data_IF_308832353152
#
_entry.id   IF_308832353152
#
_cell.length_a   1.000
_cell.length_b   1.000
_cell.length_c   1.000
_cell.angle_alpha   90.00
_cell.angle_beta   90.00
_cell.angle_gamma   90.00
#
_symmetry.space_group_name_H-M   'P 1'
#
loop_
_entity.id
_entity.type
_entity.pdbx_description
1 polymer ?
#
# COMPACT_ATOMS: atom_id res chain seq x y z
N UNK A 1 18.36 -33.36 6.74
CA UNK A 1 18.53 -33.18 8.42
C UNK A 1 17.06 -32.99 9.34
N UNK A 2 17.09 -34.13 10.19
CA UNK A 2 16.04 -33.53 11.30
C UNK A 2 16.34 -32.71 11.87
N UNK A 3 15.55 -31.51 13.10
CA UNK A 3 15.98 -31.06 13.64
C UNK A 3 16.61 -31.38 14.55
N UNK A 4 17.85 -31.06 15.07
CA UNK A 4 19.18 -31.36 16.19
C UNK A 4 18.49 -31.29 17.56
N UNK A 5 18.61 -31.90 18.69
CA UNK A 5 18.41 -31.51 19.88
C UNK A 5 18.92 -29.73 20.52
N UNK A 6 18.01 -29.06 20.61
CA UNK A 6 18.08 -27.58 20.66
C UNK A 6 19.13 -26.97 21.69
N UNK A 7 20.82 -28.08 22.28
CA UNK A 7 20.77 -27.37 22.90
C UNK A 7 22.35 -27.46 23.00
N UNK A 8 22.65 -27.32 21.75
CA UNK A 8 24.18 -27.59 21.48
C UNK A 8 23.93 -25.97 20.79
N UNK A 9 24.84 -25.37 21.31
CA UNK A 9 25.11 -23.66 20.89
C UNK A 9 26.30 -24.16 19.61
N UNK A 10 27.34 -24.85 19.99
CA UNK A 10 27.94 -25.15 19.15
C UNK A 10 27.56 -25.71 17.51
N UNK A 11 26.56 -26.92 17.62
CA UNK A 11 25.58 -27.19 16.48
C UNK A 11 25.18 -25.78 15.83
N UNK A 12 24.29 -25.10 16.51
CA UNK A 12 23.92 -23.98 15.65
C UNK A 12 24.78 -22.87 14.91
N UNK A 13 25.94 -22.70 15.96
CA UNK A 13 26.87 -21.75 15.53
C UNK A 13 27.59 -22.62 14.23
N UNK A 14 27.64 -23.66 13.70
CA UNK A 14 28.33 -24.44 12.50
C UNK A 14 27.14 -24.46 11.44
N UNK A 15 25.82 -24.27 11.71
CA UNK A 15 24.99 -24.49 11.16
C UNK A 15 23.67 -23.11 10.87
N UNK A 16 24.00 -22.15 11.76
CA UNK A 16 23.68 -20.93 11.40
C UNK A 16 23.04 -20.16 9.95
N UNK A 17 24.45 -20.48 9.24
CA UNK A 17 24.50 -20.37 7.35
C UNK A 17 22.97 -20.59 7.05
N UNK A 18 22.73 -22.23 7.33
CA UNK A 18 21.64 -22.85 6.80
C UNK A 18 19.88 -21.67 7.02
N UNK A 19 20.06 -21.81 8.68
CA UNK A 19 19.11 -21.01 8.92
C UNK A 19 18.72 -19.30 8.50
N UNK A 20 19.96 -19.05 8.00
CA UNK A 20 20.42 -17.35 7.78
C UNK A 20 19.94 -17.41 6.26
N UNK A 21 20.34 -18.89 5.42
CA UNK A 21 19.79 -18.65 3.85
C UNK A 21 18.25 -18.87 3.81
N UNK A 22 17.63 -19.55 5.05
CA UNK A 22 15.96 -20.24 5.09
C UNK A 22 15.46 -18.96 5.26
N UNK A 23 15.97 -18.20 5.87
CA UNK A 23 15.05 -16.87 6.23
C UNK A 23 15.31 -15.80 5.26
N UNK A 24 16.44 -15.36 4.62
CA UNK A 24 16.10 -14.62 3.04
C UNK A 24 15.42 -15.61 1.76
N UNK A 25 15.62 -16.91 1.46
CA UNK A 25 14.34 -17.03 0.81
C UNK A 25 13.14 -17.28 1.22
N UNK A 26 12.37 -17.36 2.69
CA UNK A 26 11.22 -17.39 3.01
C UNK A 26 11.08 -15.84 2.68
N UNK A 27 11.31 -14.81 2.85
CA UNK A 27 11.37 -13.17 2.96
C UNK A 27 11.21 -13.24 1.23
N UNK A 28 11.91 -13.86 0.54
CA UNK A 28 11.82 -13.08 -0.47
C UNK A 28 10.41 -13.68 -1.52
N UNK A 29 10.51 -15.09 -1.24
CA UNK A 29 9.09 -15.38 -1.78
C UNK A 29 7.97 -14.89 -1.11
N UNK A 30 8.04 -14.27 0.31
CA UNK A 30 7.18 -14.18 0.68
C UNK A 30 6.64 -12.41 0.48
N UNK A 31 7.20 -11.79 -0.13
CA UNK A 31 7.88 -10.39 -0.88
C UNK A 31 7.20 -10.20 -2.15
N UNK A 32 7.81 -11.65 -3.11
CA UNK A 32 7.16 -11.88 -4.72
C UNK A 32 5.50 -12.23 -4.47
N UNK A 33 5.37 -13.19 -3.40
CA UNK A 33 3.40 -13.67 -3.06
C UNK A 33 2.69 -12.36 -2.92
N UNK A 34 3.42 -11.35 -1.63
CA UNK A 34 2.30 -10.00 -1.89
C UNK A 34 2.42 -9.31 -2.82
N UNK A 35 3.18 -9.11 -3.65
CA UNK A 35 3.50 -7.84 -4.63
C UNK A 35 2.74 -8.28 -5.77
N UNK A 36 2.18 -10.53 -6.27
CA UNK A 36 1.76 -10.39 -7.09
C UNK A 36 0.40 -10.46 -7.08
N UNK A 37 -0.25 -10.62 -5.21
CA UNK A 37 -1.05 -10.37 -4.97
C UNK A 37 -1.62 -8.68 -4.23
N UNK A 38 -1.27 -7.94 -5.00
CA UNK A 38 -1.42 -6.45 -4.54
C UNK A 38 -1.79 -6.39 -3.19
N UNK A 39 -0.85 -7.20 -2.46
CA UNK A 39 -1.11 -6.71 -0.76
C UNK A 39 0.04 -6.01 -0.43
N UNK A 40 -0.80 -4.63 0.33
CA UNK A 40 0.18 -3.65 1.15
C UNK A 40 1.20 -4.29 2.05
N UNK A 41 2.19 -3.67 2.07
CA UNK A 41 3.19 -3.90 3.03
C UNK A 41 4.62 -3.03 3.38
N UNK A 42 4.70 -2.51 4.90
CA UNK A 42 5.41 -1.50 5.01
C UNK A 42 6.87 -2.19 4.78
N UNK A 43 7.40 -3.18 5.35
CA UNK A 43 8.29 -3.81 5.27
C UNK A 43 8.22 -5.05 5.76
N UNK A 44 9.28 -6.09 4.73
CA UNK A 44 9.81 -7.41 5.06
C UNK A 44 11.29 -7.49 5.66
N UNK A 45 11.69 -7.99 6.60
CA UNK A 45 12.73 -8.25 7.01
C UNK A 45 13.47 -9.84 7.70
N UNK A 46 14.37 -10.27 7.48
CA UNK A 46 14.82 -11.18 7.59
C UNK A 46 15.84 -11.85 8.93
N UNK A 47 16.19 -12.75 9.71
CA UNK A 47 17.51 -12.70 10.43
C UNK A 47 17.28 -14.62 10.95
N UNK A 48 18.51 -14.77 10.82
CA UNK A 48 19.16 -15.86 11.87
C UNK A 48 19.16 -15.46 13.15
N UNK A 49 18.98 -16.16 14.16
CA UNK A 49 19.04 -16.06 15.80
C UNK A 49 20.36 -15.69 15.65
N UNK A 50 20.89 -14.34 16.55
CA UNK A 50 22.20 -14.52 17.13
C UNK A 50 22.54 -15.66 18.13
N UNK A 51 24.05 -15.93 18.28
CA UNK A 51 24.48 -16.77 18.88
C UNK A 51 23.78 -16.71 20.75
N UNK A 52 24.29 -15.43 20.56
CA UNK A 52 24.19 -14.96 22.18
C UNK A 52 22.51 -14.98 22.49
N UNK A 53 22.21 -14.45 21.86
CA UNK A 53 20.13 -14.52 21.78
C UNK A 53 19.48 -15.97 22.20
N UNK A 54 20.38 -17.12 21.61
CA UNK A 54 20.19 -18.57 21.66
C UNK A 54 20.46 -18.79 22.98
N UNK A 55 22.34 -18.46 23.32
CA UNK A 55 22.66 -18.84 24.42
C UNK A 55 21.51 -18.27 26.21
N UNK A 56 21.21 -16.83 25.64
CA UNK A 56 20.61 -16.11 26.66
C UNK A 56 19.31 -17.00 26.95
N UNK A 57 18.86 -17.72 25.84
CA UNK A 57 16.92 -18.53 25.95
C UNK A 57 17.24 -19.75 26.76
N UNK A 58 18.67 -20.01 25.97
CA UNK A 58 18.53 -21.46 26.64
C UNK A 58 18.62 -21.36 28.01
N UNK A 59 19.42 -20.48 28.73
CA UNK A 59 19.28 -19.97 30.34
C UNK A 59 18.30 -19.86 30.97
N UNK A 60 17.04 -19.66 30.38
CA UNK A 60 15.75 -19.84 31.12
C UNK A 60 15.07 -21.33 31.26
N UNK A 61 14.93 -21.72 32.41
CA UNK A 61 14.59 -23.02 32.58
C UNK A 61 12.82 -23.13 31.86
N UNK A 62 12.44 -22.39 31.22
CA UNK A 62 11.07 -22.58 30.61
C UNK A 62 11.26 -22.50 29.64
N UNK A 63 12.73 -22.45 28.83
CA UNK A 63 13.06 -22.73 27.52
C UNK A 63 13.79 -24.18 27.41
N UNK A 64 14.58 -24.31 28.63
CA UNK A 64 15.40 -25.44 28.32
C UNK A 64 15.28 -26.69 28.17
N UNK A 65 13.94 -27.11 27.66
CA UNK A 65 13.53 -28.53 27.34
C UNK A 65 13.06 -28.61 25.91
N UNK A 66 12.13 -27.03 25.39
CA UNK A 66 11.43 -26.75 24.61
C UNK A 66 12.15 -26.83 23.09
N UNK A 67 12.06 -27.08 21.86
CA UNK A 67 11.99 -26.81 20.90
C UNK A 67 11.89 -25.29 20.16
N UNK A 68 13.52 -24.69 19.99
CA UNK A 68 13.09 -23.58 19.49
C UNK A 68 12.84 -23.36 18.00
N UNK A 69 11.34 -22.87 17.36
CA UNK A 69 11.07 -22.44 16.30
C UNK A 69 11.72 -21.47 15.41
N UNK A 70 12.28 -20.51 16.29
CA UNK A 70 12.39 -19.27 16.06
C UNK A 70 13.98 -18.94 15.61
N UNK A 71 14.94 -19.72 14.98
CA UNK A 71 15.90 -20.01 14.60
C UNK A 71 16.13 -19.47 12.93
N UNK A 72 15.58 -19.66 12.54
CA UNK A 72 15.02 -18.72 11.67
C UNK A 72 13.95 -17.70 11.43
N UNK A 73 13.45 -16.38 11.45
CA UNK A 73 12.64 -15.44 11.10
C UNK A 73 12.47 -14.54 10.73
N UNK A 74 11.41 -14.16 10.10
CA UNK A 74 11.27 -14.03 9.19
C UNK A 74 9.89 -12.94 10.03
N UNK A 75 9.87 -10.86 9.57
CA UNK A 75 8.99 -9.98 10.05
C UNK A 75 8.43 -9.51 8.76
N UNK A 76 6.89 -9.62 9.15
CA UNK A 76 6.55 -8.92 7.62
C UNK A 76 5.43 -7.57 8.53
N UNK A 77 5.21 -6.40 8.87
CA UNK A 77 4.73 -5.44 8.41
C UNK A 77 3.94 -4.78 7.79
N UNK A 78 2.73 -4.65 8.00
CA UNK A 78 1.22 -4.37 7.54
C UNK A 78 1.20 -2.92 8.10
N UNK A 79 0.37 -1.73 6.95
CA UNK A 79 0.58 -0.52 7.39
C UNK A 79 -0.90 -0.56 8.22
N UNK A 80 -1.99 -1.16 8.51
CA UNK A 80 -2.78 -0.96 9.21
C UNK A 80 -3.30 -2.36 10.11
N UNK A 81 -4.27 -3.05 10.08
CA UNK A 81 -4.54 -4.15 10.49
C UNK A 81 -5.77 -4.87 9.39
N UNK A 82 -6.14 -4.93 8.89
CA UNK A 82 -6.50 -5.38 7.85
C UNK A 82 -5.32 -5.90 6.43
N UNK A 83 -4.31 -5.45 6.26
CA UNK A 83 -3.18 -5.62 5.48
C UNK A 83 -2.33 -6.74 6.65
N UNK A 84 -2.61 -7.02 7.81
CA UNK A 84 -2.35 -8.02 8.64
C UNK A 84 -2.88 -9.23 8.38
N UNK A 85 -3.87 -9.27 8.10
CA UNK A 85 -4.95 -10.10 8.36
C UNK A 85 -4.77 -10.60 6.76
N UNK A 86 -4.93 -10.12 5.57
CA UNK A 86 -4.52 -10.11 4.47
C UNK A 86 -2.82 -11.23 4.10
N UNK A 87 -2.07 -10.94 4.82
CA UNK A 87 -0.62 -11.38 4.88
C UNK A 87 -0.73 -12.83 5.83
N UNK A 88 -1.73 -12.91 7.06
CA UNK A 88 -1.88 -13.84 7.77
C UNK A 88 -1.95 -14.75 6.76
N UNK A 89 -3.53 -14.86 5.35
CA UNK A 89 -4.07 -15.25 4.98
C UNK A 89 -2.83 -16.21 3.85
N UNK A 90 -2.03 -15.19 3.14
CA UNK A 90 -1.25 -15.50 2.37
C UNK A 90 -0.36 -16.18 2.63
N UNK A 91 0.02 -16.23 3.47
CA UNK A 91 1.06 -16.93 4.52
C UNK A 91 0.41 -18.22 4.87
N UNK A 92 -0.80 -18.39 4.92
CA UNK A 92 -1.44 -19.85 5.10
C UNK A 92 -1.91 -20.25 3.98
N UNK A 93 -1.68 -20.20 3.02
CA UNK A 93 -1.86 -20.44 1.51
C UNK A 93 -0.27 -20.79 0.93
N UNK A 94 0.46 -20.27 1.33
CA UNK A 94 1.61 -20.56 0.59
C UNK A 94 3.00 -21.38 1.56
N UNK A 95 2.67 -21.40 2.91
CA UNK A 95 3.53 -22.54 3.62
C UNK A 95 2.33 -23.54 4.52
N UNK A 96 3.27 -24.19 5.22
CA UNK A 96 2.92 -25.59 5.93
C UNK A 96 2.69 -24.84 7.28
N UNK A 97 1.65 -23.62 7.61
CA UNK A 97 1.73 -23.62 8.84
C UNK A 97 1.14 -24.51 10.14
N UNK A 98 1.67 -24.69 11.06
CA UNK A 98 1.35 -25.84 12.32
C UNK A 98 1.02 -24.81 13.23
N UNK A 99 -0.11 -24.83 13.36
CA UNK A 99 -1.40 -24.08 14.38
C UNK A 99 -1.39 -24.12 15.20
N UNK A 100 -0.75 -25.58 15.63
CA UNK A 100 -0.47 -26.38 17.24
C UNK A 100 0.52 -25.21 17.90
N UNK A 101 1.93 -24.68 17.22
CA UNK A 101 2.97 -24.11 17.58
C UNK A 101 3.03 -22.88 17.31
N UNK A 102 2.05 -22.01 16.45
CA UNK A 102 1.54 -20.59 16.39
C UNK A 102 0.97 -20.38 17.54
N UNK A 103 1.03 -18.90 17.44
CA UNK A 103 0.78 -18.37 18.34
C UNK A 103 0.17 -17.15 18.23
N UNK A 104 -1.48 -16.93 18.24
CA UNK A 104 -1.48 -15.55 18.41
C UNK A 104 -1.73 -15.15 19.54
N UNK A 105 -0.48 -14.34 19.72
CA UNK A 105 -0.01 -13.25 20.94
C UNK A 105 -1.44 -12.22 20.94
N UNK A 106 -1.87 -11.82 20.00
CA UNK A 106 -3.04 -11.21 20.21
C UNK A 106 -4.22 -11.29 21.78
N UNK A 107 -4.29 -12.80 21.71
CA UNK A 107 -5.43 -13.25 22.27
C UNK A 107 -5.31 -13.16 24.04
N UNK A 108 -4.22 -13.53 24.48
CA UNK A 108 -3.39 -14.30 25.60
C UNK A 108 -3.12 -12.76 26.53
N UNK A 109 -4.14 -11.78 26.77
CA UNK A 109 -3.73 -10.79 27.78
C UNK A 109 -4.66 -10.82 28.56
N UNK A 110 -4.60 -10.87 30.02
CA UNK A 110 -5.33 -10.44 30.80
C UNK A 110 -5.95 -8.81 30.16
N UNK A 111 -7.35 -8.78 30.79
CA UNK A 111 -8.22 -7.59 30.14
C UNK A 111 -7.33 -6.38 30.77
N UNK A 112 -6.72 -6.34 31.81
CA UNK A 112 -6.16 -5.34 32.80
C UNK A 112 -4.46 -4.98 32.32
N UNK A 113 -3.92 -5.48 30.95
CA UNK A 113 -2.51 -5.25 30.85
C UNK A 113 -2.92 -5.13 29.41
N UNK A 114 -2.48 -3.70 28.42
CA UNK A 114 -2.04 -3.18 27.48
C UNK A 114 -0.92 -3.75 26.62
N UNK A 115 -0.48 -4.58 25.63
CA UNK A 115 0.57 -4.96 25.02
C UNK A 115 0.23 -5.33 23.65
N UNK A 116 1.02 -4.42 22.32
CA UNK A 116 1.00 -4.65 21.45
C UNK A 116 1.64 -5.63 20.61
N UNK A 117 0.41 -6.78 19.83
CA UNK A 117 0.81 -7.82 19.67
C UNK A 117 1.43 -8.17 17.97
N UNK A 118 1.51 -8.76 18.03
CA UNK A 118 2.38 -9.43 16.40
C UNK A 118 1.66 -11.01 16.92
N UNK A 119 0.59 -11.58 15.23
CA UNK A 119 0.41 -12.69 15.46
C UNK A 119 2.24 -13.70 15.02
N UNK A 120 2.17 -14.72 15.45
CA UNK A 120 3.28 -15.41 15.11
C UNK A 120 3.19 -16.79 14.78
N UNK A 121 3.64 -16.88 13.72
CA UNK A 121 2.93 -18.21 12.66
C UNK A 121 4.79 -19.09 13.12
N UNK A 122 4.10 -20.17 12.98
CA UNK A 122 5.73 -21.38 12.89
C UNK A 122 5.30 -22.41 11.86
N UNK A 123 6.26 -22.08 10.61
CA UNK A 123 5.83 -22.86 9.31
C UNK A 123 7.14 -23.63 8.80
N UNK A 124 7.15 -24.35 7.76
CA UNK A 124 7.97 -25.09 7.07
C UNK A 124 7.73 -25.00 5.27
N UNK A 125 8.49 -25.26 4.76
CA UNK A 125 8.81 -25.13 3.26
C UNK A 125 7.68 -26.41 2.88
N UNK A 126 6.37 -25.67 1.81
CA UNK A 126 5.81 -27.29 1.95
C UNK A 126 6.35 -28.20 0.79
N UNK A 127 5.66 -29.19 0.88
CA UNK A 127 6.07 -30.30 0.38
C UNK A 127 6.13 -29.80 -1.38
N UNK A 128 5.63 -29.30 -1.93
CA UNK A 128 6.10 -28.91 -3.84
C UNK A 128 7.22 -28.05 -3.62
N UNK A 129 7.43 -27.45 -3.35
CA UNK A 129 8.97 -26.46 -2.80
C UNK A 129 9.96 -27.19 -2.74
N UNK A 130 9.68 -28.24 -1.18
CA UNK A 130 10.74 -29.04 -1.31
C UNK A 130 11.19 -30.18 -2.35
N UNK A 131 10.72 -30.24 -3.35
CA UNK A 131 10.85 -31.13 -4.75
C UNK A 131 11.71 -30.29 -5.57
N UNK A 132 11.51 -29.08 -5.24
CA UNK A 132 13.04 -28.17 -6.04
C UNK A 132 14.43 -28.55 -5.70
N UNK A 133 15.48 -28.73 -6.14
CA UNK A 133 16.69 -29.46 -5.96
C UNK A 133 17.21 -28.08 -4.76
N UNK A 134 17.03 -26.71 -4.85
CA UNK A 134 17.70 -25.84 -4.26
C UNK A 134 17.21 -25.54 -2.73
N UNK A 135 15.78 -25.82 -2.67
CA UNK A 135 15.01 -26.23 -1.77
C UNK A 135 15.16 -27.33 -0.98
N UNK A 136 15.53 -28.56 -0.94
CA UNK A 136 15.67 -29.47 -0.34
C UNK A 136 16.54 -29.92 0.71
N UNK A 137 17.94 -28.89 1.07
CA UNK A 137 18.54 -28.81 2.06
C UNK A 137 17.60 -28.16 3.28
N UNK A 138 16.38 -27.35 3.04
CA UNK A 138 15.60 -26.78 4.12
C UNK A 138 14.51 -27.91 4.42
N UNK A 139 14.52 -28.84 4.11
CA UNK A 139 13.24 -30.26 4.22
C UNK A 139 13.71 -29.88 6.48
N UNK A 140 12.10 -30.23 6.67
CA UNK A 140 12.13 -30.61 8.36
C UNK A 140 12.61 -29.11 9.28
N UNK A 141 13.24 -28.06 8.09
CA UNK A 141 13.32 -26.84 9.29
C UNK A 141 12.00 -26.02 9.81
N UNK A 142 12.13 -25.95 10.28
CA UNK A 142 10.87 -24.53 10.64
C UNK A 142 11.56 -23.19 10.75
N UNK A 143 10.34 -22.30 10.44
CA UNK A 143 10.79 -21.26 10.63
C UNK A 143 9.55 -19.99 11.27
N UNK A 144 9.84 -19.38 11.95
CA UNK A 144 8.97 -17.87 12.16
C UNK A 144 8.41 -17.04 11.62
N UNK A 145 7.46 -16.43 11.29
CA UNK A 145 7.21 -15.41 10.68
C UNK A 145 6.15 -14.29 11.67
N UNK A 146 6.75 -13.44 12.13
CA UNK A 146 5.82 -12.74 12.88
C UNK A 146 5.35 -11.60 11.99
N UNK A 147 4.15 -11.12 12.57
CA UNK A 147 3.26 -10.40 11.58
C UNK A 147 3.15 -9.74 12.07
N UNK A 148 3.09 -7.96 11.94
CA UNK A 148 2.58 -6.91 12.93
C UNK A 148 1.79 -5.56 12.03
N UNK A 149 1.42 -4.52 12.54
CA UNK A 149 1.25 -3.13 11.90
C UNK A 149 2.43 -2.82 12.15
N UNK A 150 2.35 -1.70 11.41
CA UNK A 150 4.01 -0.23 11.25
C UNK A 150 4.24 0.37 13.12
N UNK A 151 2.85 0.69 13.27
CA UNK A 151 2.97 1.13 14.75
C UNK A 151 3.28 -0.04 16.09
N UNK A 152 2.91 -1.41 15.18
CA UNK A 152 2.99 -2.65 16.45
C UNK A 152 4.69 -2.60 16.04
N UNK A 153 5.33 -2.53 14.98
CA UNK A 153 6.35 -2.85 14.49
C UNK A 153 7.16 -1.80 15.87
N UNK A 154 6.66 -0.07 15.34
CA UNK A 154 7.91 0.82 15.82
C UNK A 154 7.92 0.83 17.77
N UNK A 155 6.72 0.35 18.17
CA UNK A 155 6.42 0.05 19.44
C UNK A 155 7.24 -0.89 20.32
N UNK A 156 7.29 -1.65 19.10
CA UNK A 156 8.17 -3.29 19.88
C UNK A 156 9.44 -2.86 19.86
N UNK A 157 9.73 -2.23 19.22
CA UNK A 157 11.40 -1.69 18.57
C UNK A 157 11.86 -1.26 19.50
N UNK A 158 11.05 0.04 20.25
CA UNK A 158 11.60 0.91 21.37
C UNK A 158 11.48 -0.12 22.80
N UNK A 159 10.18 -0.95 22.80
CA UNK A 159 10.01 -1.65 23.98
C UNK A 159 11.37 -2.20 24.45
N UNK A 160 11.97 -3.46 23.47
CA UNK A 160 13.31 -4.19 23.62
C UNK A 160 13.81 -3.24 23.12
N UNK A 161 15.08 -2.49 23.01
CA UNK A 161 16.09 -1.55 22.76
C UNK A 161 16.11 -1.23 24.05
N UNK A 162 15.03 -0.37 24.66
CA UNK A 162 14.84 -0.29 26.49
C UNK A 162 14.78 -0.74 27.43
N UNK A 163 14.41 -2.76 27.23
CA UNK A 163 14.25 -3.60 28.01
C UNK A 163 15.52 -4.25 28.22
N UNK A 164 16.02 -4.45 26.76
CA UNK A 164 17.57 -4.88 26.66
C UNK A 164 18.65 -4.27 27.65
N UNK A 165 18.28 -2.63 27.36
CA UNK A 165 19.52 -1.87 27.99
C UNK A 165 19.22 -1.83 29.50
N UNK A 166 17.87 -1.53 30.03
CA UNK A 166 17.72 -1.27 31.34
C UNK A 166 17.05 -2.85 31.98
N UNK A 167 17.89 -3.63 32.36
CA UNK A 167 16.92 -4.27 33.20
C UNK A 167 16.10 -4.01 34.05
N UNK A 168 14.78 -4.27 34.93
CA UNK A 168 14.12 -3.30 36.23
C UNK A 168 13.47 -2.21 35.79
N UNK A 169 12.88 -1.86 35.04
CA UNK A 169 12.27 -1.07 34.69
C UNK A 169 11.32 -0.83 35.85
N UNK A 170 10.98 0.49 36.45
CA UNK A 170 9.83 0.90 37.55
C UNK A 170 8.64 0.88 37.04
N UNK A 171 7.82 0.96 37.96
CA UNK A 171 6.29 0.45 37.13
C UNK A 171 5.68 1.91 36.83
N UNK A 172 5.79 2.79 37.05
CA UNK A 172 5.61 4.14 36.13
C UNK A 172 5.81 4.05 34.94
N UNK A 173 7.77 3.71 34.30
CA UNK A 173 7.71 3.21 33.43
C UNK A 173 7.14 2.62 32.66
N UNK A 174 6.99 0.95 32.95
CA UNK A 174 5.82 0.16 32.75
C UNK A 174 4.46 0.39 32.16
N UNK A 175 4.11 1.43 33.29
CA UNK A 175 2.80 1.97 33.43
C UNK A 175 2.49 3.06 32.12
N UNK A 176 3.68 3.82 31.64
CA UNK A 176 3.79 4.60 30.27
C UNK A 176 4.02 3.51 29.39
N UNK A 177 4.81 2.56 29.10
CA UNK A 177 4.76 1.28 27.61
C UNK A 177 2.85 1.06 28.02
N UNK A 178 2.33 0.60 28.51
CA UNK A 178 0.94 0.06 28.42
C UNK A 178 0.33 1.30 28.02
N UNK A 179 -0.02 2.27 28.65
CA UNK A 179 -0.76 3.80 28.12
C UNK A 179 -0.68 3.83 26.60
N UNK A 180 1.05 3.87 26.25
CA UNK A 180 1.10 3.81 24.87
C UNK A 180 0.52 3.07 23.56
N UNK A 181 1.08 1.75 24.56
CA UNK A 181 0.49 0.34 23.81
C UNK A 181 -0.99 0.73 23.10
N UNK A 182 -1.76 1.15 24.47
CA UNK A 182 -3.53 1.49 24.44
C UNK A 182 -3.57 2.28 23.09
N UNK A 183 -2.86 3.69 23.45
CA UNK A 183 -3.10 4.43 22.33
C UNK A 183 -2.97 4.31 21.03
N UNK A 184 -1.80 3.42 20.64
CA UNK A 184 -1.29 3.16 18.92
C UNK A 184 -2.42 1.97 18.89
N UNK A 185 -2.97 1.09 19.85
CA UNK A 185 -4.06 0.11 19.41
C UNK A 185 -5.05 1.04 18.65
N UNK A 186 -5.19 2.15 19.26
CA UNK A 186 -6.52 2.95 18.91
C UNK A 186 -6.46 3.97 17.88
N UNK A 187 -5.14 3.95 17.53
CA UNK A 187 -4.72 4.61 16.35
C UNK A 187 -4.77 3.59 15.26
N UNK A 188 -3.93 2.59 15.22
CA UNK A 188 -4.21 1.65 14.45
C UNK A 188 -6.14 0.97 14.01
N UNK A 189 -6.67 0.84 15.24
CA UNK A 189 -8.22 0.80 14.84
C UNK A 189 -8.40 2.59 13.72
N UNK A 190 -8.33 3.41 14.03
CA UNK A 190 -8.85 4.41 13.36
C UNK A 190 -8.04 4.81 11.90
N UNK A 191 -6.65 4.31 11.28
CA UNK A 191 -6.29 4.21 10.15
C UNK A 191 -7.23 2.99 9.78
N UNK A 192 -7.45 1.97 10.31
CA UNK A 192 -8.35 0.71 9.53
C UNK A 192 -9.44 0.98 9.33
N UNK A 193 -10.07 1.93 10.32
CA UNK A 193 -11.54 2.87 9.65
C UNK A 193 -11.49 3.43 8.46
N UNK A 194 -10.20 4.35 8.83
CA UNK A 194 -10.49 5.16 7.18
C UNK A 194 -9.83 4.39 6.38
N UNK A 195 -8.84 3.61 6.07
CA UNK A 195 -8.67 2.90 4.84
C UNK A 195 -10.14 1.99 4.28
N UNK A 196 -10.47 1.48 4.93
CA UNK A 196 -12.22 0.93 4.73
C UNK A 196 -12.86 1.65 4.17
N UNK A 197 -13.03 3.02 4.88
CA UNK A 197 -13.56 3.84 3.52
C UNK A 197 -13.45 4.44 2.87
N UNK A 198 -11.68 4.64 2.61
CA UNK A 198 -11.77 5.24 1.45
C UNK A 198 -12.15 3.88 0.23
N UNK A 199 -11.64 2.41 0.55
CA UNK A 199 -11.61 1.44 -0.25
C UNK A 199 -13.20 1.22 -0.65
N UNK A 200 -14.37 1.37 0.11
CA UNK A 200 -15.93 1.24 0.49
C UNK A 200 -16.49 2.59 -0.84
N UNK A 201 -15.49 3.65 -0.56
CA UNK A 201 -16.44 4.65 -1.30
C UNK A 201 -15.67 4.77 -2.68
N UNK A 202 -14.40 3.80 -2.81
CA UNK A 202 -13.85 4.07 -4.52
C UNK A 202 -14.62 2.78 -5.22
N UNK A 203 -14.88 1.73 -4.41
CA UNK A 203 -15.75 0.73 -5.02
C UNK A 203 -17.53 1.09 -5.19
N UNK A 204 -17.90 2.13 -4.56
CA UNK A 204 -19.14 2.70 -4.56
C UNK A 204 -19.42 3.42 -6.21
N UNK A 205 -18.17 4.25 -6.26
CA UNK A 205 -17.54 5.08 -7.32
C UNK A 205 -17.69 4.11 -8.55
N UNK A 206 -17.04 3.20 -8.36
CA UNK A 206 -16.23 2.27 -9.60
C UNK A 206 -18.14 1.67 -9.78
N UNK A 207 -18.83 1.58 -8.61
CA UNK A 207 -20.34 0.39 -9.64
C UNK A 207 -21.21 1.46 -10.08
N UNK A 208 -21.31 2.98 -9.29
CA UNK A 208 -22.17 3.44 -10.04
C UNK A 208 -21.74 4.06 -11.81
N UNK A 209 -20.72 4.45 -12.12
CA UNK A 209 -19.79 4.45 -13.13
C UNK A 209 -20.19 2.95 -13.93
N UNK A 210 -20.18 1.89 -13.77
CA UNK A 210 -20.13 0.97 -14.71
C UNK A 210 -21.94 1.09 -14.67
N UNK A 211 -22.65 1.53 -13.65
CA UNK A 211 -23.89 1.28 -14.15
C UNK A 211 -24.58 2.71 -14.72
N UNK A 212 -23.74 3.71 -15.15
CA UNK A 212 -24.19 4.87 -15.79
C UNK A 212 -24.82 5.41 -15.23
N UNK A 213 -25.02 5.64 -13.42
CA UNK A 213 -25.52 6.84 -12.75
C UNK A 213 -24.69 7.71 -12.57
N UNK A 214 -23.90 8.60 -13.11
CA UNK A 214 -23.12 9.62 -13.29
C UNK A 214 -23.97 10.85 -12.43
N UNK A 215 -25.12 10.72 -12.38
CA UNK A 215 -25.72 11.85 -12.09
C UNK A 215 -25.37 12.21 -10.35
N UNK A 216 -25.19 10.79 -9.65
CA UNK A 216 -25.19 10.59 -8.04
C UNK A 216 -23.86 10.95 -7.67
N UNK A 217 -22.61 11.36 -8.51
CA UNK A 217 -21.74 11.13 -8.22
C UNK A 217 -20.82 12.17 -8.03
N UNK A 218 -21.32 13.04 -7.26
CA UNK A 218 -20.26 14.44 -6.98
C UNK A 218 -18.80 14.72 -7.39
N UNK A 219 -18.21 15.85 -7.56
CA UNK A 219 -17.04 16.19 -8.02
C UNK A 219 -16.16 16.19 -6.98
N UNK A 220 -15.47 15.09 -6.75
CA UNK A 220 -14.16 15.59 -5.75
C UNK A 220 -12.62 15.08 -6.24
N UNK A 221 -11.52 15.30 -5.74
CA UNK A 221 -10.80 15.20 -6.15
C UNK A 221 -10.47 13.56 -6.39
N UNK A 222 -10.93 13.11 -5.34
CA UNK A 222 -10.45 11.39 -5.65
C UNK A 222 -11.62 11.25 -6.85
N UNK A 223 -13.22 11.38 -6.62
CA UNK A 223 -14.16 11.05 -7.69
C UNK A 223 -13.56 11.60 -9.22
N UNK A 224 -13.00 12.51 -9.48
CA UNK A 224 -12.35 13.32 -10.53
C UNK A 224 -11.38 12.42 -11.15
N UNK A 225 -10.27 12.20 -10.13
CA UNK A 225 -9.08 11.42 -10.66
C UNK A 225 -9.89 9.80 -11.29
N UNK A 226 -10.25 8.87 -10.60
CA UNK A 226 -10.90 7.54 -10.94
C UNK A 226 -11.76 7.56 -12.02
N UNK A 227 -12.47 9.04 -12.22
CA UNK A 227 -13.20 8.81 -13.53
C UNK A 227 -12.47 9.09 -14.50
N UNK A 228 -11.71 10.51 -15.04
CA UNK A 228 -10.46 10.53 -16.10
C UNK A 228 -9.55 9.04 -16.42
N UNK A 229 -9.06 9.16 -14.86
CA UNK A 229 -7.93 8.03 -14.98
C UNK A 229 -8.90 6.50 -15.80
N UNK A 230 -10.05 6.30 -15.54
CA UNK A 230 -11.01 4.96 -16.39
C UNK A 230 -10.97 5.76 -17.27
N UNK A 231 -11.32 6.88 -17.75
CA UNK A 231 -12.06 7.02 -18.94
C UNK A 231 -11.02 7.55 -20.17
N UNK A 232 -9.95 7.95 -20.07
CA UNK A 232 -8.72 8.15 -20.34
C UNK A 232 -7.60 6.95 -20.49
N UNK A 233 -7.91 5.59 -20.06
CA UNK A 233 -7.12 4.45 -19.50
C UNK A 233 -5.96 4.40 -20.68
N UNK A 234 -6.46 4.37 -21.98
CA UNK A 234 -5.72 4.18 -23.15
C UNK A 234 -5.19 4.76 -23.41
N UNK A 235 -4.77 5.99 -23.03
CA UNK A 235 -3.77 6.86 -23.53
C UNK A 235 -2.38 6.24 -22.23
N UNK A 236 -1.22 6.24 -23.55
CA UNK A 236 0.00 5.39 -22.70
C UNK A 236 0.92 5.67 -22.18
N UNK A 237 0.65 7.36 -22.10
CA UNK A 237 1.44 8.34 -21.35
C UNK A 237 0.77 9.17 -20.32
N UNK A 238 -0.12 8.91 -20.09
CA UNK A 238 -1.31 9.31 -19.00
C UNK A 238 -0.77 8.99 -17.44
N UNK A 239 0.39 9.77 -17.05
CA UNK A 239 0.30 9.87 -15.35
C UNK A 239 -1.30 9.69 -14.29
N UNK A 240 -1.95 9.03 -13.67
CA UNK A 240 -3.26 9.49 -13.21
C UNK A 240 -2.52 10.24 -11.53
N UNK A 241 -2.19 11.79 -12.10
CA UNK A 241 -1.26 12.59 -10.60
C UNK A 241 -2.67 14.10 -11.22
N UNK A 242 -2.27 14.97 -10.37
CA UNK A 242 -2.85 16.72 -10.92
C UNK A 242 -1.55 17.52 -10.83
N UNK A 243 -1.20 17.94 -11.80
CA UNK A 243 0.41 18.38 -12.06
C UNK A 243 0.52 19.70 -11.56
N UNK A 244 -0.47 20.29 -10.82
CA UNK A 244 -0.79 22.02 -9.91
C UNK A 244 -0.19 21.31 -8.80
N UNK A 245 -1.04 21.83 -7.91
CA UNK A 245 -0.77 21.42 -6.49
C UNK A 245 -0.91 19.81 -6.17
N UNK A 246 -0.98 18.93 -6.93
CA UNK A 246 -1.11 17.36 -6.53
C UNK A 246 -2.31 17.11 -6.16
N UNK A 247 -3.27 18.17 -5.27
CA UNK A 247 -4.52 17.74 -4.78
C UNK A 247 -5.63 17.29 -5.52
N UNK A 248 -5.70 18.37 -6.55
CA UNK A 248 -7.23 18.39 -7.15
C UNK A 248 -8.02 19.08 -7.21
N UNK A 249 -7.46 20.03 -5.81
CA UNK A 249 -8.61 20.64 -5.29
C UNK A 249 -8.59 22.24 -6.30
N UNK A 250 -7.91 22.74 -7.43
CA UNK A 250 -7.63 23.82 -8.11
C UNK A 250 -8.67 22.93 -9.19
N UNK A 251 -8.64 22.24 -9.78
CA UNK A 251 -9.55 21.34 -10.92
C UNK A 251 -10.77 21.45 -10.71
N UNK A 252 -11.15 20.97 -9.26
CA UNK A 252 -12.37 20.45 -9.18
C UNK A 252 -13.67 22.13 -8.80
N UNK A 253 -12.22 22.77 -8.33
CA UNK A 253 -12.88 24.57 -7.96
C UNK A 253 -12.96 25.07 -9.49
N UNK A 254 -12.56 24.79 -10.24
CA UNK A 254 -12.30 25.39 -12.12
C UNK A 254 -13.70 25.28 -12.48
N UNK A 255 -13.93 23.50 -12.11
CA UNK A 255 -14.94 22.74 -12.91
C UNK A 255 -16.67 23.23 -12.39
N UNK A 256 -16.18 23.62 -10.95
CA UNK A 256 -17.22 23.56 -10.05
C UNK A 256 -17.76 25.28 -10.47
N UNK A 257 -17.05 26.13 -10.75
CA UNK A 257 -17.02 27.24 -11.14
C UNK A 257 -17.94 27.46 -12.72
N UNK A 258 -17.49 26.42 -13.64
CA UNK A 258 -18.37 26.69 -14.70
C UNK A 258 -19.51 25.59 -14.39
N UNK A 259 -19.61 25.23 -13.37
CA UNK A 259 -21.26 24.74 -12.74
C UNK A 259 -21.01 22.53 -12.86
N UNK A 260 -20.01 22.56 -13.26
CA UNK A 260 -19.90 21.23 -13.23
C UNK A 260 -19.57 20.79 -11.76
N UNK A 261 -20.78 20.09 -11.29
CA UNK A 261 -20.87 19.04 -9.78
C UNK A 261 -20.35 17.88 -10.44
N UNK A 262 -21.15 17.25 -11.09
CA UNK A 262 -21.08 15.69 -10.98
C UNK A 262 -20.82 15.53 -11.91
N UNK A 263 -20.33 13.94 -12.09
CA UNK A 263 -19.87 13.39 -13.33
C UNK A 263 -20.44 13.26 -14.38
N UNK A 264 -22.41 13.63 -14.15
CA UNK A 264 -23.15 13.11 -15.36
C UNK A 264 -23.03 14.78 -16.41
N UNK A 265 -22.46 15.68 -15.70
CA UNK A 265 -22.49 16.87 -16.19
C UNK A 265 -21.00 17.22 -16.91
N UNK A 266 -19.98 16.51 -16.14
CA UNK A 266 -18.52 16.24 -16.60
C UNK A 266 -18.99 14.98 -18.14
N UNK A 267 -19.46 13.94 -18.08
CA UNK A 267 -19.37 12.95 -19.15
C UNK A 267 -20.44 13.77 -20.23
N UNK A 268 -21.38 14.36 -20.27
CA UNK A 268 -22.18 15.46 -21.18
C UNK A 268 -21.10 16.59 -21.94
N UNK A 269 -20.17 16.62 -21.81
CA UNK A 269 -18.93 17.34 -21.83
C UNK A 269 -17.96 16.66 -22.57
N UNK A 270 -17.63 15.74 -22.36
CA UNK A 270 -16.30 14.60 -22.66
C UNK A 270 -17.01 13.96 -23.88
N UNK A 271 -17.87 14.00 -25.05
CA UNK A 271 -18.28 13.75 -26.23
C UNK A 271 -17.33 13.30 -26.93
N UNK A 272 -17.88 12.61 -28.27
CA UNK A 272 -16.93 12.22 -29.17
C UNK A 272 -16.20 13.13 -29.74
N UNK A 273 -16.87 14.31 -29.90
CA UNK A 273 -16.35 15.44 -30.84
C UNK A 273 -14.99 16.08 -29.75
N UNK A 274 -15.08 16.14 -28.45
CA UNK A 274 -14.68 16.57 -27.81
C UNK A 274 -13.23 15.64 -27.73
N UNK A 275 -13.72 14.18 -27.67
CA UNK A 275 -12.57 13.57 -27.68
C UNK A 275 -11.32 12.83 -29.07
N UNK A 276 -11.92 13.53 -30.18
CA UNK A 276 -11.67 13.51 -31.32
C UNK A 276 -10.21 14.96 -31.18
N UNK A 277 -11.08 16.42 -30.94
CA UNK A 277 -9.99 17.26 -30.68
C UNK A 277 -8.76 17.20 -29.62
N UNK A 278 -9.06 16.40 -28.34
CA UNK A 278 -8.16 16.15 -27.54
C UNK A 278 -7.15 15.38 -27.84
N UNK A 279 -7.53 14.32 -28.77
CA UNK A 279 -6.64 12.80 -29.09
C UNK A 279 -5.79 13.70 -30.41
N UNK A 280 -6.56 14.27 -31.49
CA UNK A 280 -5.83 15.44 -32.20
C UNK A 280 -4.40 15.89 -31.58
N UNK A 281 -5.26 16.50 -30.43
CA UNK A 281 -4.22 17.30 -30.46
C UNK A 281 -2.79 16.68 -29.16
N UNK A 282 -3.03 15.63 -28.69
CA UNK A 282 -2.55 14.64 -27.70
C UNK A 282 -1.23 14.52 -28.93
N UNK A 283 -1.65 13.81 -30.12
CA UNK A 283 -1.08 12.89 -30.68
C UNK A 283 0.23 13.73 -32.03
N UNK A 284 -0.58 14.91 -31.96
CA UNK A 284 -0.13 16.34 -32.74
C UNK A 284 1.01 16.88 -32.01
N UNK A 285 0.96 17.65 -31.07
CA UNK A 285 1.58 18.02 -29.95
C UNK A 285 2.32 17.42 -28.73
N UNK A 286 2.21 16.30 -28.52
CA UNK A 286 3.43 15.31 -27.58
C UNK A 286 3.13 13.83 -27.67
N UNK A 287 4.72 13.45 -28.03
CA UNK A 287 5.07 12.16 -26.99
C UNK A 287 5.38 12.51 -25.81
N UNK A 288 5.07 13.83 -25.03
CA UNK A 288 5.81 14.27 -24.02
C UNK A 288 4.95 15.50 -23.09
N UNK A 289 4.11 16.24 -23.04
CA UNK A 289 3.41 17.05 -22.33
C UNK A 289 1.94 16.73 -22.22
N UNK A 290 1.12 15.85 -22.47
CA UNK A 290 0.00 14.95 -21.72
C UNK A 290 0.34 14.04 -20.79
N UNK A 291 0.52 14.42 -19.48
CA UNK A 291 1.35 13.81 -18.54
C UNK A 291 0.63 13.54 -17.52
N UNK A 292 -0.98 14.93 -17.17
CA UNK A 292 -1.67 14.15 -16.38
C UNK A 292 -2.74 14.39 -16.27
N UNK A 293 -3.64 14.42 -15.37
CA UNK A 293 -5.03 15.01 -14.96
C UNK A 293 -5.35 16.65 -14.75
N UNK A 294 -4.52 17.00 -14.97
CA UNK A 294 -4.74 18.88 -14.65
C UNK A 294 -4.95 19.34 -16.63
N UNK A 295 -3.81 18.34 -16.71
CA UNK A 295 -3.92 18.63 -18.38
C UNK A 295 -5.43 18.44 -19.47
N UNK A 296 -6.20 17.39 -18.70
CA UNK A 296 -7.48 16.59 -19.42
C UNK A 296 -7.97 17.67 -18.78
N UNK A 297 -8.36 18.13 -17.69
CA UNK A 297 -9.10 18.94 -17.14
C UNK A 297 -9.11 20.34 -17.54
N UNK A 298 -7.80 21.26 -18.04
CA UNK A 298 -7.72 22.43 -19.01
C UNK A 298 -8.03 22.47 -20.29
N UNK A 299 -8.02 21.16 -21.09
CA UNK A 299 -8.55 21.03 -22.32
C UNK A 299 -10.12 21.07 -22.35
N UNK A 300 -10.45 20.49 -21.41
CA UNK A 300 -12.15 20.21 -21.27
C UNK A 300 -12.68 21.76 -20.98
N UNK A 301 -12.04 22.82 -20.07
CA UNK A 301 -12.00 23.79 -20.04
C UNK A 301 -11.68 24.98 -21.23
N UNK A 302 -10.75 24.89 -21.61
CA UNK A 302 -10.47 25.74 -22.26
C UNK A 302 -11.57 25.62 -23.94
N UNK A 303 -12.03 24.19 -24.01
CA UNK A 303 -12.63 23.99 -25.46
C UNK A 303 -14.14 24.39 -25.18
N UNK A 304 -14.46 24.41 -24.14
CA UNK A 304 -16.10 24.22 -23.62
C UNK A 304 -16.76 25.85 -23.08
N UNK A 305 -15.50 26.25 -22.39
CA UNK A 305 -15.63 27.27 -21.53
C UNK A 305 -14.70 28.84 -21.56
N UNK A 306 -14.20 28.19 -22.99
CA UNK A 306 -13.11 29.36 -22.98
C UNK A 306 -13.21 31.02 -22.26
N UNK A 307 -14.38 31.20 -22.46
CA UNK A 307 -14.15 33.28 -21.95
C UNK A 307 -14.22 32.89 -21.03
N UNK A 308 -14.92 32.27 -20.10
CA UNK A 308 -15.64 32.64 -18.42
C UNK A 308 -14.27 31.46 -17.97
N UNK A 309 -13.46 30.58 -18.66
CA UNK A 309 -12.57 30.49 -17.77
C UNK A 309 -11.09 30.82 -18.51
N UNK A 310 -11.16 31.54 -19.04
CA UNK A 310 -9.56 33.04 -18.80
C UNK A 310 -9.97 33.41 -17.76
N UNK A 311 -10.99 34.32 -17.19
CA UNK A 311 -11.16 35.13 -16.10
C UNK A 311 -10.46 34.18 -14.74
N UNK A 312 -10.75 33.03 -14.87
CA UNK A 312 -10.79 31.83 -13.56
C UNK A 312 -9.58 31.59 -13.44
N UNK A 313 -8.95 31.31 -14.81
CA UNK A 313 -7.14 30.65 -15.19
C UNK A 313 -6.06 31.44 -14.52
N UNK A 314 -6.45 33.22 -14.74
CA UNK A 314 -5.64 33.80 -14.34
C UNK A 314 -5.67 34.16 -13.21
N UNK A 315 -6.75 33.85 -12.01
CA UNK A 315 -7.02 34.08 -10.87
C UNK A 315 -6.49 33.13 -9.82
N UNK A 316 -6.56 31.93 -10.57
CA UNK A 316 -6.21 30.08 -9.75
C UNK A 316 -5.14 30.08 -10.14
N UNK A 317 -4.42 29.89 -11.06
CA UNK A 317 -3.41 29.58 -11.76
C UNK A 317 -2.11 30.48 -11.85
N UNK A 318 -2.77 32.23 -11.40
CA UNK A 318 -1.83 33.43 -11.77
C UNK A 318 -1.01 32.82 -13.03
N UNK A 319 -1.78 32.59 -14.10
CA UNK A 319 -1.29 32.46 -15.63
C UNK A 319 -1.20 33.54 -15.98
N UNK A 320 -0.19 33.68 -17.12
CA UNK A 320 0.14 35.07 -17.71
C UNK A 320 -0.86 34.90 -18.64
N UNK A 321 -1.99 35.96 -19.08
CA UNK A 321 -2.52 35.98 -20.06
C UNK A 321 -2.24 35.64 -21.23
N UNK A 322 -1.40 36.05 -21.29
CA UNK A 322 -0.74 35.15 -23.26
C UNK A 322 -0.20 34.02 -23.37
N UNK A 323 0.04 33.34 -22.41
CA UNK A 323 0.34 31.90 -22.41
C UNK A 323 -1.40 31.00 -21.94
N UNK A 324 -2.42 31.64 -21.82
CA UNK A 324 -3.53 30.98 -22.13
C UNK A 324 -3.86 31.38 -23.31
N UNK A 325 -3.38 32.65 -24.42
CA UNK A 325 -3.86 33.29 -25.56
C UNK A 325 -3.30 31.81 -26.54
N UNK A 326 -1.63 31.53 -25.98
CA UNK A 326 -1.08 30.48 -26.39
C UNK A 326 -2.12 29.33 -26.67
N UNK A 327 -2.39 28.87 -25.92
CA UNK A 327 -2.84 27.49 -25.60
C UNK A 327 -4.60 27.50 -26.57
N UNK A 328 -5.03 28.72 -26.40
CA UNK A 328 -6.29 29.11 -27.35
C UNK A 328 -6.22 28.25 -28.32
N UNK A 329 -5.29 29.22 -29.36
CA UNK A 329 -4.41 29.45 -30.81
C UNK A 329 -4.12 27.92 -30.98
N UNK A 330 -3.96 27.32 -30.04
CA UNK A 330 -3.57 26.10 -30.47
C UNK A 330 -4.86 24.86 -30.48
N UNK A 331 -5.60 24.87 -29.89
CA UNK A 331 -7.20 24.40 -29.78
C UNK A 331 -7.54 24.67 -30.50
N UNK A 332 -7.61 26.11 -30.89
CA UNK A 332 -8.44 26.56 -32.32
C UNK A 332 -8.22 25.96 -33.23
N UNK A 333 -6.82 25.22 -33.62
CA UNK A 333 -6.12 25.13 -35.00
C UNK A 333 -7.03 23.78 -35.21
N UNK A 334 -6.80 22.48 -34.15
CA UNK A 334 -6.89 21.66 -33.61
C UNK A 334 -8.42 21.49 -34.06
N UNK A 335 -9.24 22.06 -33.63
CA UNK A 335 -10.76 21.70 -34.06
C UNK A 335 -11.33 22.17 -35.54
N UNK A 336 -10.39 23.51 -36.15
CA UNK A 336 -10.57 23.76 -37.36
C UNK A 336 -10.21 22.28 -38.25
N UNK A 337 -8.93 21.44 -37.87
CA UNK A 337 -8.50 20.69 -38.58
C UNK A 337 -9.77 18.90 -38.40
N UNK A 338 -10.25 19.17 -37.38
CA UNK A 338 -11.06 17.77 -37.05
C UNK A 338 -12.10 18.30 -38.00
N UNK A 339 -12.81 19.30 -38.62
CA UNK A 339 -13.96 20.14 -38.69
C UNK A 339 -13.57 19.80 -40.35
N UNK A 340 -12.75 19.75 -40.81
CA UNK A 340 -12.31 19.67 -42.36
C UNK A 340 -12.15 18.39 -42.68
N UNK A 341 -11.69 17.48 -41.83
CA UNK A 341 -11.34 15.93 -42.10
C UNK A 341 -12.95 15.01 -41.54
N UNK A 342 -14.09 15.78 -41.13
CA UNK A 342 -15.25 15.38 -41.37
C UNK A 342 -16.62 15.81 -41.81
N UNK A 343 -16.11 16.92 -42.83
CA UNK A 343 -16.80 17.67 -44.37
C UNK A 343 -16.20 17.08 -45.23
N UNK A 344 -14.79 16.43 -45.34
CA UNK A 344 -14.70 15.40 -46.46
C UNK A 344 -14.76 13.91 -46.50
#
# INVERSE_FOLDING_TARGET
MSQPPIHDINWYRENRSIYQELADRVAKILTEILNLNKINYALIQFRAKSIESLQNKTKDPKYASRTLFDLAGIRAVGYVRDDVDKIVKTIKENFDVDDAKSKDKSSELPPDRFGYRAIHLICKIPTQRLALPEYKKFNSLYFEIQIKTILEHAWAEIEHDRNYKYKGLSDDIKRDFYLTAGLLENADNQFDLITKRIDTNIDRITQKTKEGKFAEIEIDPATLKLHLSLKFAGLKSLKPSYGFDGTGKIEVNELSQMGIQNLSQLENIISADFMAIFLFQYEKYDRQTIHNLTSIVFAILIIHFRDKYREVAVKLRDMIPSTFDTYLLEYDFAVNEIRKKISN
#
